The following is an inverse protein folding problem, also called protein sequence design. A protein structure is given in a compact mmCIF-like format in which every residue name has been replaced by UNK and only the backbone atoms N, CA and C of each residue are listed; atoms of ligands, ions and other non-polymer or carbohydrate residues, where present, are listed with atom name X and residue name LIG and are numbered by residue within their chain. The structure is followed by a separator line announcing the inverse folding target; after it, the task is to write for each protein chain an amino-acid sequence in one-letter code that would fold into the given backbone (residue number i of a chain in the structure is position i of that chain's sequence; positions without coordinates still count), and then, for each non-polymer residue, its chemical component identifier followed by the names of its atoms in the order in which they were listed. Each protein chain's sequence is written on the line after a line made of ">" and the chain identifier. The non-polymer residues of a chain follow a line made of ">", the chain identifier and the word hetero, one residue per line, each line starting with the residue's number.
data_IF_534758075154
#
_entry.id   IF_534758075154
#
_cell.length_a   1.000
_cell.length_b   1.000
_cell.length_c   1.000
_cell.angle_alpha   90.00
_cell.angle_beta   90.00
_cell.angle_gamma   90.00
#
_symmetry.space_group_name_H-M   'P 1'
#
loop_
_entity.id
_entity.type
_entity.pdbx_description
1 polymer ?
#
# COMPACT_ATOMS: atom_id res chain seq x y z
N UNK A 1 -13.47 25.80 -12.14
CA UNK A 1 -13.00 24.95 -11.86
C UNK A 1 -11.48 24.76 -12.31
N UNK A 2 -10.70 24.81 -11.16
CA UNK A 2 -9.13 24.24 -11.32
C UNK A 2 -9.11 22.90 -11.51
N UNK A 3 -8.69 22.69 -12.82
CA UNK A 3 -8.19 21.38 -13.28
C UNK A 3 -6.08 21.50 -12.21
N UNK A 4 -6.87 20.14 -11.49
CA UNK A 4 -5.83 19.41 -10.47
C UNK A 4 -4.03 19.84 -10.94
N UNK A 5 -3.35 20.69 -11.16
CA UNK A 5 -2.63 20.77 -11.74
C UNK A 5 -1.34 19.86 -11.13
N UNK A 6 -1.42 18.94 -10.27
CA UNK A 6 -1.10 17.63 -9.44
C UNK A 6 -0.62 16.77 -10.34
N UNK A 7 0.29 16.96 -11.46
CA UNK A 7 0.86 15.75 -11.70
C UNK A 7 2.29 17.21 -11.57
N UNK A 8 3.28 16.36 -10.04
CA UNK A 8 4.32 16.67 -9.44
C UNK A 8 5.21 15.70 -10.55
N UNK A 9 6.18 16.58 -11.52
CA UNK A 9 6.89 15.60 -12.29
C UNK A 9 7.87 14.35 -11.54
N UNK A 10 7.98 13.70 -11.72
CA UNK A 10 8.37 12.56 -11.49
C UNK A 10 9.99 12.78 -11.03
N UNK A 11 10.28 13.15 -11.91
CA UNK A 11 11.75 13.40 -12.30
C UNK A 11 13.04 13.88 -11.81
N UNK A 12 12.23 15.22 -10.46
CA UNK A 12 13.53 15.63 -9.66
C UNK A 12 12.94 14.84 -8.15
N UNK A 13 12.26 13.88 -8.27
CA UNK A 13 11.64 13.23 -6.85
C UNK A 13 13.03 11.90 -6.70
N UNK A 14 13.41 11.76 -5.92
CA UNK A 14 14.24 10.51 -5.41
C UNK A 14 13.24 9.71 -5.75
N UNK A 15 13.34 8.38 -6.54
CA UNK A 15 12.97 7.09 -6.27
C UNK A 15 12.94 6.06 -6.10
N UNK A 16 12.06 4.85 -5.48
CA UNK A 16 12.99 3.90 -4.26
C UNK A 16 11.96 3.10 -5.51
N UNK A 17 12.54 1.67 -6.17
CA UNK A 17 12.38 0.70 -6.89
C UNK A 17 12.08 -0.44 -5.90
N UNK A 18 11.01 -0.62 -5.92
CA UNK A 18 9.66 -1.55 -5.10
C UNK A 18 9.92 -3.64 -6.04
N UNK A 19 10.72 -4.35 -5.62
CA UNK A 19 10.46 -6.20 -6.07
C UNK A 19 9.83 -6.24 -5.61
N UNK A 20 8.75 -7.03 -6.58
CA UNK A 20 7.86 -8.38 -6.33
C UNK A 20 7.44 -9.24 -7.49
N UNK A 21 6.70 -10.57 -6.99
CA UNK A 21 6.09 -11.42 -7.90
C UNK A 21 4.52 -11.05 -8.43
N UNK A 22 4.22 -10.95 -9.46
CA UNK A 22 2.87 -11.37 -9.61
C UNK A 22 1.88 -12.36 -9.40
N UNK A 23 0.65 -12.16 -8.66
CA UNK A 23 -0.09 -12.69 -8.04
C UNK A 23 -1.68 -13.31 -8.60
N UNK A 24 -2.22 -13.81 -8.76
CA UNK A 24 -3.66 -13.93 -8.33
C UNK A 24 -4.17 -13.17 -7.45
N UNK A 25 -5.37 -12.32 -7.62
CA UNK A 25 -6.26 -11.56 -6.80
C UNK A 25 -7.45 -12.10 -6.61
N UNK A 26 -8.17 -11.68 -5.63
CA UNK A 26 -9.58 -11.97 -5.18
C UNK A 26 -10.78 -11.67 -6.19
N UNK A 27 -10.68 -10.54 -7.10
CA UNK A 27 -11.67 -9.74 -7.97
C UNK A 27 -12.37 -8.67 -7.00
N UNK A 28 -11.89 -8.17 -6.02
CA UNK A 28 -12.26 -7.57 -5.44
C UNK A 28 -12.18 -5.83 -5.56
N UNK A 29 -10.92 -5.56 -5.92
CA UNK A 29 -11.04 -4.28 -6.43
C UNK A 29 -11.71 -3.96 -8.22
N UNK A 30 -11.74 -4.92 -8.82
CA UNK A 30 -12.77 -4.53 -10.09
C UNK A 30 -14.57 -4.64 -9.98
N UNK A 31 -14.97 -5.25 -8.72
CA UNK A 31 -16.31 -4.94 -8.59
C UNK A 31 -16.16 -3.58 -7.76
N UNK A 32 -15.11 -3.13 -6.89
CA UNK A 32 -15.06 -1.79 -6.28
C UNK A 32 -15.28 -0.47 -7.47
N UNK A 33 -14.35 -0.62 -8.34
CA UNK A 33 -13.91 0.02 -9.45
C UNK A 33 -14.91 0.27 -9.94
N UNK A 34 -15.82 -0.37 -10.57
CA UNK A 34 -17.08 -0.61 -11.46
C UNK A 34 -18.05 0.44 -10.72
N UNK A 35 -18.18 -0.04 -9.08
CA UNK A 35 -19.67 0.84 -8.70
C UNK A 35 -19.18 2.07 -7.98
N UNK A 36 -17.74 3.00 -8.14
CA UNK A 36 -17.46 3.89 -7.94
C UNK A 36 -16.25 4.51 -8.90
N UNK A 37 -16.78 4.34 -10.59
CA UNK A 37 -15.86 4.85 -11.48
C UNK A 37 -15.65 6.51 -11.50
N UNK A 38 -16.63 7.27 -11.14
CA UNK A 38 -16.72 8.72 -10.88
C UNK A 38 -15.90 9.17 -9.61
N UNK A 39 -15.84 8.62 -8.79
CA UNK A 39 -15.42 8.68 -7.75
C UNK A 39 -13.67 8.61 -7.86
N UNK A 40 -13.17 6.75 -8.61
CA UNK A 40 -12.00 7.16 -8.84
C UNK A 40 -11.22 8.42 -9.60
N UNK A 41 -12.11 8.00 -11.08
CA UNK A 41 -12.00 9.44 -11.96
C UNK A 41 -11.37 10.70 -11.89
N UNK A 42 -12.42 10.86 -10.94
CA UNK A 42 -12.46 12.35 -10.54
C UNK A 42 -11.47 12.54 -9.22
N UNK A 43 -10.79 11.57 -8.35
CA UNK A 43 -9.57 12.07 -7.50
C UNK A 43 -8.30 11.48 -8.35
N UNK A 44 -8.15 10.84 -9.65
CA UNK A 44 -6.91 10.08 -10.04
C UNK A 44 -6.53 11.11 -11.38
N UNK A 45 -8.03 12.00 -11.85
CA UNK A 45 -7.82 12.54 -12.96
C UNK A 45 -7.90 12.02 -14.33
N UNK A 46 -8.35 10.22 -13.58
CA UNK A 46 -8.33 9.58 -15.16
C UNK A 46 -8.70 8.75 -15.26
N UNK A 47 -9.33 7.47 -16.50
CA UNK A 47 -10.18 6.29 -16.68
C UNK A 47 -9.05 5.28 -16.21
N UNK A 48 -9.29 4.33 -14.68
CA UNK A 48 -8.67 2.84 -14.87
C UNK A 48 -9.68 2.03 -15.13
N UNK A 49 -8.50 1.04 -15.63
CA UNK A 49 -8.88 -0.13 -15.87
C UNK A 49 -9.92 -1.06 -14.98
N UNK A 50 -10.97 -1.53 -14.79
CA UNK A 50 -11.50 -2.38 -14.39
C UNK A 50 -10.48 -3.87 -14.12
N UNK A 51 -9.95 -3.34 -12.49
CA UNK A 51 -9.00 -4.83 -12.13
C UNK A 51 -7.96 -3.79 -11.62
N UNK A 52 -7.09 -4.78 -11.09
CA UNK A 52 -5.71 -4.37 -10.51
C UNK A 52 -4.99 -5.14 -10.80
N UNK A 53 -3.84 -4.89 -11.03
CA UNK A 53 -2.12 -6.28 -10.77
C UNK A 53 -1.71 -6.09 -9.34
N UNK A 54 -1.84 -7.21 -8.64
CA UNK A 54 -1.97 -8.06 -7.41
C UNK A 54 -0.38 -8.47 -7.09
N UNK A 55 0.47 -7.72 -6.35
CA UNK A 55 1.64 -7.90 -6.58
C UNK A 55 2.89 -8.39 -5.11
N UNK A 56 3.42 -9.33 -5.01
CA UNK A 56 4.00 -9.61 -3.87
C UNK A 56 5.34 -9.48 -3.67
N UNK A 57 5.07 -8.26 -2.53
CA UNK A 57 6.42 -7.72 -2.63
C UNK A 57 7.85 -8.24 -2.02
N UNK A 58 8.73 -8.18 -2.47
CA UNK A 58 10.08 -9.19 -2.27
C UNK A 58 10.17 -9.00 -0.48
N UNK A 59 9.72 -7.70 0.09
CA UNK A 59 10.12 -7.03 1.61
C UNK A 59 8.72 -6.59 2.35
N UNK A 60 8.98 -6.40 3.17
CA UNK A 60 7.43 -5.61 3.79
C UNK A 60 7.51 -3.95 3.51
N UNK A 61 6.72 -3.22 3.02
CA UNK A 61 7.05 -1.50 2.79
C UNK A 61 5.48 -0.91 3.32
N UNK A 62 6.02 0.17 3.73
CA UNK A 62 4.97 0.87 4.67
C UNK A 62 4.90 2.42 4.18
N UNK A 63 3.77 2.36 3.29
CA UNK A 63 3.78 3.79 2.51
C UNK A 63 3.16 4.76 3.46
N UNK A 64 3.82 6.25 2.71
CA UNK A 64 3.23 7.70 4.10
C UNK A 64 1.48 7.77 4.12
N UNK A 65 0.49 7.96 4.66
CA UNK A 65 -0.65 8.43 4.33
C UNK A 65 -0.95 9.98 4.22
N UNK A 66 0.42 10.72 4.36
CA UNK A 66 0.36 12.06 4.03
C UNK A 66 0.14 12.65 2.90
N UNK A 67 0.86 11.83 2.13
CA UNK A 67 1.51 11.89 0.77
C UNK A 67 0.09 11.43 -0.38
N UNK A 68 -0.87 10.67 0.02
CA UNK A 68 -1.46 9.98 -0.89
C UNK A 68 -3.03 10.58 -1.07
N UNK A 69 -3.30 10.43 -2.29
CA UNK A 69 -4.30 10.58 -2.80
C UNK A 69 -5.37 9.87 -2.00
N UNK A 70 -6.59 10.54 -1.63
CA UNK A 70 -7.61 9.75 -0.61
C UNK A 70 -8.76 9.89 -1.62
N UNK A 71 -9.24 8.39 -1.89
CA UNK A 71 -10.58 8.36 -2.12
C UNK A 71 -11.82 7.92 -1.39
N UNK A 72 -12.38 9.20 -1.50
CA UNK A 72 -14.13 9.12 -0.75
C UNK A 72 -15.15 8.55 -0.91
N UNK A 73 -15.29 7.44 -0.69
CA UNK A 73 -16.75 6.60 -1.06
C UNK A 73 -17.84 6.95 -0.23
N UNK A 74 -19.09 6.52 -0.67
CA UNK A 74 -20.15 7.24 0.33
C UNK A 74 -20.27 5.81 1.28
N UNK A 75 -19.19 4.42 1.42
CA UNK A 75 -19.50 3.98 2.47
C UNK A 75 -17.68 3.88 2.58
N UNK A 76 -17.42 3.86 4.52
CA UNK A 76 -16.55 3.33 4.90
C UNK A 76 -15.10 4.47 5.08
N UNK A 77 -14.30 3.81 5.29
CA UNK A 77 -13.14 4.60 5.80
C UNK A 77 -12.13 5.19 3.98
N UNK A 78 -11.68 6.51 3.75
CA UNK A 78 -11.30 6.62 2.97
C UNK A 78 -9.89 5.69 2.30
N UNK A 79 -9.97 5.30 0.64
CA UNK A 79 -8.65 4.81 0.19
C UNK A 79 -7.67 5.71 -0.16
N UNK A 80 -6.53 5.34 -0.16
CA UNK A 80 -5.32 5.70 -0.13
C UNK A 80 -4.16 5.30 -1.62
N UNK A 81 -4.10 5.81 -2.16
CA UNK A 81 -3.68 5.69 -3.45
C UNK A 81 -2.10 6.50 -3.18
N UNK A 82 -0.78 6.18 -4.13
CA UNK A 82 0.00 6.23 -4.09
C UNK A 82 0.65 6.44 -5.88
N UNK A 83 1.02 7.95 -5.87
CA UNK A 83 1.53 7.45 -7.37
C UNK A 83 2.79 6.50 -7.35
N UNK A 84 2.91 5.81 -8.75
CA UNK A 84 3.99 5.49 -8.87
C UNK A 84 4.10 4.93 -10.62
N UNK A 85 5.57 3.94 -11.13
CA UNK A 85 5.40 3.75 -12.36
C UNK A 85 6.19 2.44 -12.46
N UNK A 86 5.39 1.71 -13.61
CA UNK A 86 5.62 0.24 -13.55
C UNK A 86 6.49 0.39 -15.01
N UNK A 87 7.67 0.35 -15.53
CA UNK A 87 8.23 0.44 -16.97
C UNK A 87 8.12 2.00 -17.20
N UNK A 88 7.34 1.31 -18.35
CA UNK A 88 6.44 3.03 -18.81
C UNK A 88 5.22 3.60 -18.91
N UNK A 89 4.36 2.77 -17.66
CA UNK A 89 3.24 2.69 -16.91
C UNK A 89 3.04 3.88 -16.25
N UNK A 90 2.26 4.52 -16.18
CA UNK A 90 1.77 5.43 -14.59
C UNK A 90 0.53 4.44 -13.98
N UNK A 91 1.33 4.17 -12.76
CA UNK A 91 0.20 3.56 -11.86
C UNK A 91 -0.07 4.72 -10.60
N UNK A 92 -1.62 3.60 -10.00
CA UNK A 92 -1.32 3.97 -9.15
C UNK A 92 -0.98 2.95 -7.86
N UNK A 93 -0.64 2.46 -7.01
CA UNK A 93 -0.11 1.67 -5.78
C UNK A 93 -1.20 1.67 -4.94
N UNK A 94 -2.01 0.84 -5.03
CA UNK A 94 -3.29 0.65 -3.99
C UNK A 94 -3.03 -0.64 -2.34
N UNK A 95 -3.40 -0.21 -1.65
CA UNK A 95 -3.54 -1.17 -0.77
C UNK A 95 -4.74 -1.52 0.16
N UNK A 96 -5.26 -2.37 0.72
CA UNK A 96 -6.61 -2.66 1.09
C UNK A 96 -5.85 -2.28 2.65
N UNK A 97 -7.12 -1.89 3.68
CA UNK A 97 -6.87 -1.65 5.24
C UNK A 97 -6.19 -3.18 5.32
N UNK A 98 -5.75 -2.82 6.44
CA UNK A 98 -5.31 -4.12 7.23
C UNK A 98 -4.50 -5.28 6.29
N UNK A 99 -4.36 -4.76 4.79
CA UNK A 99 -3.54 -5.85 3.97
C UNK A 99 -2.39 -6.00 4.49
N UNK A 100 -1.65 -6.69 4.35
CA UNK A 100 0.17 -7.10 4.93
C UNK A 100 0.82 -6.25 4.17
N UNK A 101 1.68 -5.79 4.55
CA UNK A 101 2.83 -4.69 4.18
C UNK A 101 3.45 -5.37 2.80
N UNK A 102 3.47 -6.86 2.53
CA UNK A 102 4.34 -7.39 0.98
C UNK A 102 3.35 -7.18 0.22
N UNK A 103 1.83 -7.12 0.37
CA UNK A 103 0.97 -6.96 -0.71
C UNK A 103 0.49 -5.38 -0.88
N UNK A 104 0.47 -5.23 -2.62
CA UNK A 104 0.05 -3.87 -2.95
C UNK A 104 -0.86 -4.49 -3.80
N UNK A 105 -1.40 -3.65 -4.94
CA UNK A 105 -2.59 -3.72 -5.86
C UNK A 105 -2.11 -2.52 -7.21
N UNK A 106 -1.51 -2.45 -8.20
CA UNK A 106 -1.48 -1.55 -9.26
C UNK A 106 -2.78 -1.14 -9.87
N UNK A 107 -3.42 -0.36 -10.07
CA UNK A 107 -4.66 0.80 -10.84
C UNK A 107 -3.47 1.09 -11.83
N UNK A 108 -4.58 1.08 -13.03
CA UNK A 108 -3.52 1.42 -14.60
C UNK A 108 -4.76 1.65 -15.13
N UNK A 109 -4.68 3.04 -16.45
CA UNK A 109 -5.50 3.08 -17.18
C UNK A 109 -5.11 1.85 -18.15
N UNK A 110 -4.67 1.10 -18.72
CA UNK A 110 -4.05 -0.01 -19.37
C UNK A 110 -4.33 -1.26 -18.25
N UNK A 111 -4.70 -2.43 -19.32
CA UNK A 111 -4.35 -3.93 -18.62
C UNK A 111 -3.06 -4.49 -18.56
N UNK A 112 -2.18 -4.05 -17.61
CA UNK A 112 -1.46 -4.29 -17.41
C UNK A 112 -0.84 -5.86 -17.68
N UNK A 113 -1.47 -6.46 -17.32
CA UNK A 113 -1.13 -7.97 -17.88
C UNK A 113 -0.80 -8.21 -19.19
N UNK A 114 -1.73 -7.72 -19.82
CA UNK A 114 -1.68 -7.07 -21.20
C UNK A 114 -0.31 -6.78 -21.95
N UNK A 115 -0.19 -5.53 -21.53
CA UNK A 115 0.52 -4.44 -21.69
C UNK A 115 2.42 -5.30 -21.66
N UNK A 116 2.54 -5.84 -20.99
CA UNK A 116 3.58 -6.44 -20.29
C UNK A 116 4.11 -8.29 -20.62
N UNK A 117 2.89 -8.81 -21.21
CA UNK A 117 2.52 -10.17 -21.08
C UNK A 117 3.06 -10.88 -19.95
N UNK A 118 2.56 -10.84 -18.77
CA UNK A 118 2.79 -10.85 -17.84
C UNK A 118 2.20 -12.05 -17.08
N UNK A 119 2.57 -13.11 -16.35
CA UNK A 119 1.90 -13.89 -16.03
C UNK A 119 2.49 -14.49 -14.27
N UNK A 120 1.76 -15.28 -13.77
CA UNK A 120 1.98 -15.21 -11.87
C UNK A 120 3.19 -15.93 -11.86
N UNK A 121 3.53 -15.52 -11.01
CA UNK A 121 4.94 -15.46 -10.39
C UNK A 121 5.99 -14.63 -11.13
N UNK A 122 5.81 -14.07 -12.03
CA UNK A 122 6.90 -13.19 -12.91
C UNK A 122 7.70 -12.27 -12.23
N UNK A 123 8.56 -11.82 -11.95
CA UNK A 123 9.30 -10.52 -11.29
C UNK A 123 8.74 -9.43 -11.77
N UNK A 124 8.84 -8.69 -10.93
CA UNK A 124 8.14 -7.08 -11.67
C UNK A 124 8.96 -6.06 -10.26
N UNK A 125 9.04 -4.69 -11.03
CA UNK A 125 9.28 -3.51 -10.50
C UNK A 125 8.20 -2.39 -10.42
N UNK A 126 7.86 -1.75 -9.37
CA UNK A 126 7.48 -0.41 -9.20
C UNK A 126 8.00 0.73 -8.95
N UNK A 127 8.18 1.51 -9.30
CA UNK A 127 8.63 2.32 -8.91
C UNK A 127 7.96 3.58 -8.17
N UNK A 128 8.39 3.99 -6.83
CA UNK A 128 7.94 4.97 -6.08
C UNK A 128 8.50 6.14 -5.74
N UNK A 129 7.77 7.32 -5.37
CA UNK A 129 8.80 8.56 -4.72
C UNK A 129 9.20 8.11 -3.45
N UNK A 130 10.45 8.29 -2.86
CA UNK A 130 10.66 8.08 -1.19
C UNK A 130 10.15 8.33 -0.39
N UNK A 131 9.41 9.85 -1.05
CA UNK A 131 8.47 10.98 0.09
C UNK A 131 7.10 10.20 0.23
N UNK A 132 6.61 8.92 -0.73
CA UNK A 132 5.73 7.96 -0.44
C UNK A 132 5.96 7.10 0.63
N UNK A 133 7.26 6.63 1.30
CA UNK A 133 7.69 5.70 2.12
C UNK A 133 7.43 6.16 3.28
N UNK A 134 6.94 5.59 4.20
CA UNK A 134 7.37 6.03 5.94
C UNK A 134 8.17 4.27 6.37
N UNK A 135 8.97 4.68 7.33
CA UNK A 135 9.59 4.23 7.88
C UNK A 135 8.88 2.93 8.66
N UNK A 136 8.92 1.69 8.44
CA UNK A 136 8.28 0.49 8.76
C UNK A 136 9.13 0.31 10.77
N UNK A 137 8.38 0.37 11.63
CA UNK A 137 8.63 0.55 13.05
C UNK A 137 9.33 -1.22 13.40
N UNK A 138 10.39 -1.20 13.71
CA UNK A 138 10.90 -2.69 14.39
C UNK A 138 9.69 -3.57 14.98
N UNK A 139 9.29 -3.10 16.08
CA UNK A 139 8.16 -4.10 16.40
C UNK A 139 6.98 -4.34 15.16
N UNK A 140 6.91 -3.80 13.97
CA UNK A 140 5.95 -4.39 12.90
C UNK A 140 6.64 -5.50 11.63
N UNK A 141 8.02 -4.98 11.60
CA UNK A 141 9.03 -6.15 10.57
C UNK A 141 9.02 -7.26 11.41
N UNK A 142 9.29 -7.30 12.90
CA UNK A 142 9.55 -8.36 13.57
C UNK A 142 8.21 -9.63 13.75
N UNK A 143 7.25 -8.56 13.51
CA UNK A 143 5.36 -9.27 13.66
C UNK A 143 5.28 -9.30 12.07
N UNK A 144 5.69 -9.09 11.19
CA UNK A 144 5.24 -9.35 10.20
C UNK A 144 6.50 -10.45 9.63
N UNK A 145 8.24 -10.81 10.18
CA UNK A 145 8.62 -11.86 10.07
C UNK A 145 7.54 -13.02 10.86
N UNK A 146 7.09 -13.10 12.32
CA UNK A 146 6.73 -14.25 12.59
C UNK A 146 5.59 -14.74 11.78
N UNK A 147 4.84 -13.92 10.87
CA UNK A 147 3.47 -13.97 10.43
C UNK A 147 3.58 -15.00 8.90
N UNK A 148 4.85 -13.51 8.00
CA UNK A 148 4.55 -14.18 6.75
C UNK A 148 5.77 -14.25 6.33
N UNK A 149 7.02 -14.61 6.71
CA UNK A 149 8.33 -14.88 6.30
C UNK A 149 7.85 -16.33 5.75
N UNK A 150 8.29 -17.18 5.10
CA UNK A 150 8.01 -18.24 3.95
C UNK A 150 6.84 -18.90 3.79
N UNK A 151 5.35 -18.06 4.50
CA UNK A 151 4.28 -17.71 4.18
C UNK A 151 3.52 -16.61 3.10
N UNK A 152 4.06 -15.95 2.33
CA UNK A 152 3.61 -15.03 1.89
C UNK A 152 2.86 -15.38 1.11
N UNK A 153 2.41 -16.28 0.47
CA UNK A 153 0.88 -16.68 -0.78
C UNK A 153 -0.01 -17.50 -0.07
N UNK A 154 0.31 -17.49 1.53
CA UNK A 154 -1.25 -18.14 1.85
C UNK A 154 -2.31 -16.91 2.40
N UNK A 155 -1.91 -15.85 2.36
CA UNK A 155 -2.81 -14.79 2.35
C UNK A 155 -3.86 -14.91 0.63
N UNK A 156 -3.40 -15.49 -0.08
CA UNK A 156 -4.34 -15.17 -0.78
C UNK A 156 -5.11 -16.81 -1.41
N UNK A 157 -4.06 -17.76 -0.58
CA UNK A 157 -4.57 -19.70 -0.74
C UNK A 157 -5.55 -19.92 0.42
N UNK A 158 -5.24 -19.58 1.52
CA UNK A 158 -5.93 -20.32 2.16
C UNK A 158 -6.92 -19.30 3.43
N UNK A 159 -8.13 -19.15 2.92
CA UNK A 159 -9.36 -18.50 3.59
C UNK A 159 -8.63 -18.09 5.17
N UNK A 160 -8.72 -19.34 5.93
CA UNK A 160 -8.47 -19.78 7.56
C UNK A 160 -7.67 -19.03 8.10
N UNK A 161 -6.43 -19.04 6.92
CA UNK A 161 -5.04 -18.62 7.63
C UNK A 161 -5.46 -17.16 7.30
N UNK A 162 -5.85 -16.44 6.08
CA UNK A 162 -6.63 -15.02 6.40
C UNK A 162 -7.25 -14.36 7.25
N UNK A 163 -8.37 -15.36 7.66
CA UNK A 163 -8.91 -14.73 8.76
C UNK A 163 -8.35 -14.91 10.13
N UNK A 164 -7.26 -15.65 10.40
CA UNK A 164 -6.78 -16.20 11.79
C UNK A 164 -5.24 -14.69 11.55
N UNK A 165 -4.52 -14.40 10.39
CA UNK A 165 -3.67 -13.23 10.55
C UNK A 165 -4.24 -12.40 10.78
N UNK A 166 -5.10 -11.58 9.91
CA UNK A 166 -6.16 -10.80 10.13
C UNK A 166 -6.59 -10.47 11.33
N UNK A 167 -6.22 -10.95 12.47
CA UNK A 167 -6.26 -10.52 13.63
C UNK A 167 -5.82 -9.49 14.20
N UNK A 168 -7.05 -8.89 15.20
CA UNK A 168 -6.38 -7.68 15.98
C UNK A 168 -4.88 -7.56 16.04
N UNK A 169 -4.01 -8.93 16.45
CA UNK A 169 -2.20 -8.43 16.83
C UNK A 169 -2.02 -8.07 15.73
N UNK A 170 -1.90 -8.69 14.25
CA UNK A 170 -1.60 -7.70 13.15
C UNK A 170 -1.23 -6.49 12.97
N UNK A 171 -2.73 -6.04 13.10
CA UNK A 171 -2.54 -4.55 12.95
C UNK A 171 -2.36 -3.81 14.34
N UNK A 172 -2.60 -4.13 15.30
CA UNK A 172 -1.89 -3.46 16.83
C UNK A 172 -0.47 -3.59 16.73
N UNK A 173 0.12 -4.41 15.90
CA UNK A 173 1.84 -4.40 15.58
C UNK A 173 2.28 -3.93 14.61
N UNK A 174 1.34 -3.43 13.45
CA UNK A 174 1.86 -2.45 12.65
C UNK A 174 2.34 -3.10 11.54
N UNK A 175 2.04 -4.77 11.54
CA UNK A 175 2.62 -5.59 10.35
C UNK A 175 1.81 -5.42 9.40
N UNK A 176 0.39 -4.52 9.18
CA UNK A 176 -0.24 -4.50 8.11
C UNK A 176 -0.52 -2.79 7.99
N UNK A 177 -1.11 -2.28 6.90
CA UNK A 177 -0.90 -0.88 6.66
C UNK A 177 -2.55 -0.10 7.34
N UNK A 178 -2.34 0.46 8.54
CA UNK A 178 -3.33 0.78 9.29
C UNK A 178 -3.92 2.06 8.72
N UNK A 179 -4.90 2.23 7.65
CA UNK A 179 -5.36 3.60 6.87
C UNK A 179 -5.63 4.44 8.26
N UNK A 180 -5.06 5.98 8.23
CA UNK A 180 -5.51 7.05 8.74
C UNK A 180 -6.01 7.10 9.87
N UNK A 181 -6.00 6.02 11.05
CA UNK A 181 -6.63 6.17 12.01
C UNK A 181 -4.72 6.40 12.51
N UNK A 182 -4.63 7.46 12.89
CA UNK A 182 -2.86 7.96 13.31
C UNK A 182 -2.83 7.73 14.89
N UNK A 183 -4.62 7.37 15.27
CA UNK A 183 -4.49 7.49 16.84
C UNK A 183 -3.12 6.10 17.98
N UNK A 184 -3.27 5.09 17.04
CA UNK A 184 -1.64 4.18 17.50
C UNK A 184 -0.34 4.68 16.78
N UNK A 185 -0.13 4.93 15.70
CA UNK A 185 0.83 5.62 15.62
C UNK A 185 1.84 6.81 16.40
N UNK A 186 0.72 7.62 16.97
CA UNK A 186 0.69 8.46 17.27
C UNK A 186 1.02 8.21 18.84
N UNK A 187 0.43 7.33 19.32
CA UNK A 187 0.71 6.88 20.87
C UNK A 187 2.14 5.80 21.03
N UNK A 188 2.70 5.01 19.84
CA UNK A 188 3.48 4.47 19.87
C UNK A 188 4.97 5.45 19.71
N UNK A 189 4.78 6.46 19.00
CA UNK A 189 5.27 7.87 18.92
C UNK A 189 5.97 8.42 20.29
N UNK A 190 4.56 8.54 20.72
CA UNK A 190 4.43 9.43 22.36
C UNK A 190 5.42 8.26 23.01
N UNK A 191 4.85 7.14 22.97
CA UNK A 191 5.64 6.06 24.49
C UNK A 191 7.07 5.97 23.82
N UNK A 192 7.65 5.78 22.63
CA UNK A 192 8.99 5.75 22.03
C UNK A 192 9.50 7.55 22.89
N UNK A 193 8.88 8.01 22.69
CA UNK A 193 9.31 9.65 22.80
C UNK A 193 9.82 9.82 24.22
N UNK A 194 8.78 9.32 25.44
CA UNK A 194 8.53 9.10 26.37
C UNK A 194 10.08 7.97 27.27
N UNK A 195 10.19 7.00 26.74
CA UNK A 195 11.06 6.12 26.35
C UNK A 195 12.23 6.33 26.64
N UNK A 196 12.54 7.19 25.51
CA UNK A 196 13.68 8.34 24.84
C UNK A 196 14.31 9.06 25.86
N UNK A 197 13.25 9.66 26.39
CA UNK A 197 13.62 11.16 27.64
C UNK A 197 14.01 10.49 28.80
N UNK A 198 13.22 9.15 29.39
CA UNK A 198 13.88 8.81 30.33
C UNK A 198 15.00 7.76 30.39
N UNK A 199 15.30 7.12 29.86
CA UNK A 199 16.98 6.63 29.01
C UNK A 199 17.69 7.35 28.72
N UNK A 200 17.95 8.53 28.21
CA UNK A 200 18.79 9.33 28.07
C UNK A 200 18.98 10.61 28.22
N UNK A 201 18.20 10.84 28.95
CA UNK A 201 18.13 11.93 30.04
C UNK A 201 18.62 13.74 29.54
N UNK A 202 17.76 13.41 27.83
CA UNK A 202 17.95 14.72 27.20
C UNK A 202 17.27 15.86 27.71
N UNK A 203 17.18 16.77 28.38
CA UNK A 203 16.45 18.02 28.64
C UNK A 203 17.13 18.63 27.45
N UNK A 204 16.00 19.08 26.81
CA UNK A 204 16.02 20.49 25.51
C UNK A 204 15.83 21.96 26.39
#
# INVERSE_FOLDING_TARGET
>A
MHRNDRRRDIDDVQTVRLSGRITSGRGQVKKHISRNTTVVRDALGEDVVEGSLNILLSRPVMFADETAIRLHFAEGRPRLEWQGKMGDVDVWVHRWPAAPLHIVELLSTVHLRNRFGLSNGDRVHVEVRRCDLAPLPPLGLLTWVLFWLGRKRWEYDNDAYCARIQTRWSERFGATQLGTDQRFGDLLRAAANVLRRKLFGVRL
#
